data_IF_151157182982
#
_entry.id   IF_151157182982
#
_cell.length_a   1.000
_cell.length_b   1.000
_cell.length_c   1.000
_cell.angle_alpha   90.00
_cell.angle_beta   90.00
_cell.angle_gamma   90.00
#
_symmetry.space_group_name_H-M   'P 1'
#
loop_
_entity.id
_entity.type
_entity.pdbx_description
1 polymer ?
#
# COMPACT_ATOMS: atom_id res chain seq x y z
N UNK A 1 -0.94 -13.25 18.41
CA UNK A 1 -0.68 -14.41 17.30
C UNK A 1 -0.57 -13.55 16.09
N UNK A 2 -0.80 -12.73 15.77
CA UNK A 2 -0.90 -11.43 15.46
C UNK A 2 -0.10 -10.88 14.19
N UNK A 3 1.28 -10.97 14.19
CA UNK A 3 1.78 -10.67 12.88
C UNK A 3 1.53 -10.74 11.81
N UNK A 4 0.72 -12.33 11.41
CA UNK A 4 0.22 -12.70 10.13
C UNK A 4 -1.32 -11.77 9.61
N UNK A 5 -1.52 -11.36 10.32
CA UNK A 5 -3.08 -10.59 9.56
C UNK A 5 -2.59 -9.59 9.33
N UNK A 6 -2.00 -8.28 10.07
CA UNK A 6 -1.49 -7.12 9.68
C UNK A 6 -0.55 -7.24 8.54
N UNK A 7 0.47 -8.27 8.30
CA UNK A 7 1.56 -8.37 7.01
C UNK A 7 0.54 -8.72 6.15
N UNK A 8 -0.29 -8.98 6.13
CA UNK A 8 -1.27 -10.16 5.14
C UNK A 8 -2.46 -9.19 4.58
N UNK A 9 -2.96 -7.93 5.19
CA UNK A 9 -3.92 -7.12 5.65
C UNK A 9 -3.10 -6.07 4.35
N UNK A 10 -2.08 -5.81 4.99
CA UNK A 10 -1.20 -4.86 3.80
C UNK A 10 -0.77 -5.50 2.73
N UNK A 11 -0.51 -6.79 2.33
CA UNK A 11 -0.32 -7.45 0.97
C UNK A 11 -1.64 -7.30 0.03
N UNK A 12 -2.52 -7.55 0.37
CA UNK A 12 -4.05 -7.72 -0.16
C UNK A 12 -4.43 -6.11 -0.69
N UNK A 13 -4.16 -4.98 0.51
CA UNK A 13 -4.18 -3.49 -0.03
C UNK A 13 -3.28 -3.07 -0.50
N UNK A 14 -2.12 -3.50 -0.80
CA UNK A 14 -1.11 -3.41 -1.85
C UNK A 14 -1.43 -4.32 -3.44
N UNK A 15 -2.22 -5.31 -3.02
CA UNK A 15 -2.62 -5.49 -4.99
C UNK A 15 -4.16 -4.73 -4.62
N UNK A 16 -4.59 -3.61 -3.93
CA UNK A 16 -5.91 -3.31 -4.66
C UNK A 16 -7.08 -4.14 -4.76
N UNK A 17 -6.62 -5.45 -3.94
CA UNK A 17 -7.36 -6.44 -4.12
C UNK A 17 -8.51 -6.55 -2.53
N UNK A 18 -9.73 -6.87 -2.39
CA UNK A 18 -10.41 -7.16 -0.91
C UNK A 18 -9.91 -8.02 -0.45
N UNK A 19 -9.40 -7.53 1.00
CA UNK A 19 -8.86 -8.52 2.11
C UNK A 19 -9.59 -9.80 2.27
N UNK A 20 -11.01 -9.71 1.74
CA UNK A 20 -11.62 -10.79 2.09
C UNK A 20 -11.95 -12.11 0.76
N UNK A 21 -11.25 -10.92 -0.62
CA UNK A 21 -11.45 -11.71 -1.67
C UNK A 21 -10.74 -13.27 -1.76
N UNK A 22 -11.21 -14.03 -2.59
CA UNK A 22 -10.28 -15.30 -2.43
C UNK A 22 -9.86 -15.79 -2.95
N UNK A 23 -8.78 -14.76 -3.56
CA UNK A 23 -7.28 -14.66 -3.78
C UNK A 23 -6.61 -14.22 -2.79
N UNK A 24 -7.34 -13.35 -2.07
CA UNK A 24 -6.59 -12.59 -0.87
C UNK A 24 -6.46 -13.97 0.50
N UNK A 25 -7.49 -14.83 0.38
CA UNK A 25 -7.37 -15.98 0.79
C UNK A 25 -6.44 -17.18 0.98
N UNK A 26 -6.64 -17.12 -0.74
CA UNK A 26 -5.20 -18.38 -1.02
C UNK A 26 -4.12 -17.84 -0.67
N UNK A 27 -3.72 -16.63 -1.34
CA UNK A 27 -2.67 -15.99 -0.79
C UNK A 27 -1.97 -16.07 1.06
N UNK A 28 -3.14 -15.75 1.86
CA UNK A 28 -2.84 -16.37 3.40
C UNK A 28 -2.22 -17.96 3.48
N UNK A 29 -2.89 -18.41 3.00
CA UNK A 29 -2.95 -20.10 3.14
C UNK A 29 -1.97 -20.00 2.38
N UNK A 30 -0.68 -19.40 1.20
CA UNK A 30 0.09 -20.09 0.85
C UNK A 30 1.18 -19.13 1.87
N UNK A 31 0.95 -17.68 2.01
CA UNK A 31 2.07 -17.32 2.92
C UNK A 31 2.32 -18.19 4.57
N UNK A 32 1.34 -18.67 5.10
CA UNK A 32 1.10 -19.53 6.58
C UNK A 32 2.08 -20.71 5.88
N UNK A 33 1.86 -21.46 4.62
CA UNK A 33 3.07 -22.70 4.34
C UNK A 33 4.13 -22.47 3.81
N UNK A 34 4.29 -21.30 2.88
CA UNK A 34 5.72 -20.97 2.23
C UNK A 34 6.24 -19.82 3.18
N UNK A 35 7.93 -21.07 4.03
CA UNK A 35 8.88 -19.89 4.09
C UNK A 35 9.16 -18.83 3.13
N UNK A 36 10.01 -19.61 1.68
CA UNK A 36 10.44 -18.35 0.88
C UNK A 36 9.54 -17.22 0.80
N UNK A 37 8.24 -17.38 0.52
CA UNK A 37 7.79 -16.58 -0.03
C UNK A 37 7.52 -15.26 1.14
N UNK A 38 7.26 -15.85 2.48
CA UNK A 38 7.16 -14.75 3.25
C UNK A 38 8.50 -14.07 3.62
N UNK A 39 9.33 -14.13 3.41
CA UNK A 39 10.58 -13.86 3.19
C UNK A 39 10.30 -13.03 2.03
N UNK A 40 10.32 -13.25 1.01
CA UNK A 40 10.21 -12.43 -0.20
C UNK A 40 9.31 -11.06 -0.20
N UNK A 41 8.04 -11.56 -0.07
CA UNK A 41 7.14 -10.28 0.88
C UNK A 41 7.55 -9.69 1.84
N UNK A 42 8.69 -10.43 2.74
CA UNK A 42 8.89 -8.96 4.16
C UNK A 42 9.88 -8.42 3.20
N UNK A 43 11.36 -8.78 2.16
CA UNK A 43 12.18 -8.05 2.31
C UNK A 43 11.42 -6.95 0.97
N UNK A 44 10.53 -7.30 0.27
CA UNK A 44 9.52 -6.27 -0.34
C UNK A 44 8.79 -5.01 0.35
N UNK A 45 8.60 -5.39 1.60
CA UNK A 45 7.85 -4.53 2.83
C UNK A 45 9.07 -3.55 2.90
N UNK A 46 10.65 -4.07 3.69
CA UNK A 46 11.34 -3.40 3.95
C UNK A 46 11.80 -2.87 2.59
N UNK A 47 11.83 -3.08 1.71
CA UNK A 47 12.02 -2.19 0.45
C UNK A 47 11.48 -1.07 0.50
N UNK A 48 9.62 -0.96 0.53
CA UNK A 48 8.73 0.03 0.44
C UNK A 48 8.84 0.74 1.57
N UNK A 49 8.91 0.33 2.57
CA UNK A 49 8.79 0.96 3.96
C UNK A 49 10.29 2.09 4.22
N UNK A 50 11.64 1.52 3.12
CA UNK A 50 12.88 2.56 3.08
C UNK A 50 12.78 3.64 2.09
N UNK A 51 12.15 3.45 0.77
CA UNK A 51 11.49 4.01 0.31
C UNK A 51 10.55 5.14 0.64
N UNK A 52 9.50 4.65 1.81
CA UNK A 52 8.69 6.00 2.47
C UNK A 52 9.30 6.79 3.68
N UNK A 53 10.41 6.26 3.98
CA UNK A 53 12.01 6.98 5.12
C UNK A 53 12.11 8.50 4.01
N UNK A 54 12.22 7.78 3.05
CA UNK A 54 12.99 8.75 1.77
C UNK A 54 12.01 9.96 2.32
N UNK A 55 12.92 11.45 2.44
CA UNK A 55 11.93 12.62 2.64
C UNK A 55 11.51 12.91 1.39
N UNK A 56 10.10 13.16 1.70
CA UNK A 56 8.69 14.02 1.03
C UNK A 56 9.87 14.57 -0.47
N UNK A 57 9.73 14.15 -1.30
CA UNK A 57 10.44 14.83 -2.88
C UNK A 57 8.99 15.75 -3.15
N UNK A 58 9.66 16.87 -3.15
CA UNK A 58 7.69 17.76 -3.15
C UNK A 58 7.71 17.28 -4.96
N UNK A 59 6.53 16.83 -4.81
CA UNK A 59 6.00 16.65 -6.32
C UNK A 59 5.59 18.04 -6.80
N UNK A 60 5.49 18.33 -7.72
CA UNK A 60 5.73 19.28 -8.96
C UNK A 60 4.13 19.79 -8.92
N UNK A 61 3.87 20.90 -9.07
CA UNK A 61 2.56 21.34 -8.98
C UNK A 61 1.53 20.83 -9.84
N UNK A 62 2.21 21.18 -11.22
CA UNK A 62 1.58 20.43 -12.51
C UNK A 62 1.19 19.31 -12.45
N UNK A 63 2.10 18.02 -11.76
CA UNK A 63 1.63 16.94 -12.10
C UNK A 63 0.46 16.40 -10.97
N UNK A 64 0.80 17.67 -9.62
CA UNK A 64 -0.62 17.40 -8.41
C UNK A 64 -1.82 17.78 -8.78
N UNK A 65 -1.83 19.14 -9.68
CA UNK A 65 -3.03 19.68 -10.59
C UNK A 65 -3.62 18.38 -11.34
N UNK A 66 -2.58 17.89 -12.18
CA UNK A 66 -3.25 17.26 -13.58
C UNK A 66 -3.72 15.96 -12.80
N UNK A 67 -3.34 15.23 -11.62
CA UNK A 67 -4.13 13.99 -10.91
C UNK A 67 -5.41 15.05 -10.45
N UNK A 68 -5.29 15.74 -9.50
CA UNK A 68 -6.87 15.85 -8.90
C UNK A 68 -7.83 16.46 -9.88
N UNK A 69 -7.31 16.88 -10.99
CA UNK A 69 -8.22 16.72 -12.22
C UNK A 69 -8.61 15.36 -12.47
N UNK A 70 -7.39 14.59 -13.09
CA UNK A 70 -7.93 13.42 -13.36
C UNK A 70 -8.58 12.73 -12.53
N UNK A 71 -8.58 12.74 -10.89
CA UNK A 71 -9.40 12.01 -9.72
C UNK A 71 -10.92 12.66 -9.35
N UNK A 72 -11.30 14.02 -10.33
CA UNK A 72 -12.68 14.37 -10.14
C UNK A 72 -12.47 15.26 -8.68
N UNK A 73 -11.14 15.77 -8.07
CA UNK A 73 -11.49 15.69 -6.65
C UNK A 73 -11.86 17.40 -7.05
N UNK A 74 -12.59 17.65 -6.08
CA UNK A 74 -12.55 19.05 -5.84
C UNK A 74 -11.50 19.86 -5.05
N UNK A 75 -10.65 20.94 -5.33
CA UNK A 75 -9.13 21.02 -4.41
C UNK A 75 -9.55 22.21 -3.24
N UNK A 76 -11.12 22.52 -2.84
CA UNK A 76 -11.16 22.75 -1.42
C UNK A 76 -11.19 21.66 -0.24
N UNK A 77 -11.48 20.36 -0.70
CA UNK A 77 -11.52 19.44 0.04
C UNK A 77 -9.79 18.83 0.63
N UNK A 78 -8.90 19.40 -0.52
CA UNK A 78 -7.31 18.56 -0.16
C UNK A 78 -6.62 19.78 0.73
N UNK A 79 -6.89 20.80 0.73
CA UNK A 79 -6.61 21.68 1.89
C UNK A 79 -6.85 21.77 3.27
N UNK A 80 -7.60 21.15 3.40
CA UNK A 80 -8.17 20.37 5.13
C UNK A 80 -7.57 19.65 5.33
N UNK A 81 -6.95 18.04 4.81
CA UNK A 81 -6.67 17.36 5.51
C UNK A 81 -4.96 17.07 5.28
N UNK A 82 -4.20 18.52 5.02
CA UNK A 82 -2.94 18.87 5.33
C UNK A 82 -2.57 19.94 6.22
N UNK A 83 -3.16 20.16 7.53
CA UNK A 83 -2.60 20.16 8.79
C UNK A 83 -2.37 19.29 9.58
#
# INVERSE_FOLDING_TARGET
MDCCEKMLQQVCDELAEDINSELCEKLKKHLENCQDCREQVESMRSTVNLFQCLKDKKVPRDIHERLLKLLNVEDAAYKLNRR
#
